data_IF_364104550988
#
_entry.id   IF_364104550988
#
_cell.length_a   1.000
_cell.length_b   1.000
_cell.length_c   1.000
_cell.angle_alpha   90.00
_cell.angle_beta   90.00
_cell.angle_gamma   90.00
#
_symmetry.space_group_name_H-M   'P 1'
#
loop_
_entity.id
_entity.type
_entity.pdbx_description
1 polymer ?
#
# COMPACT_ATOMS: atom_id res chain seq x y z
N UNK A 1 7.14 -24.06 -1.82
CA UNK A 1 6.15 -23.66 -0.89
C UNK A 1 5.29 -22.90 -1.92
N UNK A 2 3.60 -23.99 -1.46
CA UNK A 2 2.38 -23.03 -2.11
C UNK A 2 1.83 -22.49 -1.15
N UNK A 3 2.42 -21.10 -1.90
CA UNK A 3 1.59 -19.81 -1.33
C UNK A 3 0.28 -20.04 -1.23
N UNK A 4 -0.23 -19.77 0.05
CA UNK A 4 -2.23 -19.50 -0.04
C UNK A 4 -2.07 -18.65 -1.14
N UNK A 5 -3.80 -18.57 -1.16
CA UNK A 5 -4.02 -17.49 -2.63
C UNK A 5 -4.34 -15.95 -1.82
N UNK A 6 -4.79 -16.54 -0.59
CA UNK A 6 -4.94 -14.78 -0.28
C UNK A 6 -3.86 -14.22 0.36
N UNK A 7 -2.70 -15.45 0.49
CA UNK A 7 -0.91 -14.80 0.40
C UNK A 7 -0.96 -13.79 -0.94
N UNK A 8 -1.22 -14.86 -2.15
CA UNK A 8 -0.98 -14.28 -3.63
C UNK A 8 -1.83 -12.66 -3.64
N UNK A 9 -2.73 -12.95 -3.40
CA UNK A 9 -3.79 -11.32 -3.53
C UNK A 9 -3.66 -10.30 -2.81
N UNK A 10 -3.14 -10.52 -1.73
CA UNK A 10 -2.56 -9.71 -0.74
C UNK A 10 -1.48 -8.87 -1.49
N UNK A 11 -0.58 -9.71 -1.82
CA UNK A 11 0.28 -8.98 -1.99
C UNK A 11 0.01 -8.55 -3.51
N UNK A 12 -0.15 -8.88 -4.30
CA UNK A 12 -0.10 -8.58 -5.98
C UNK A 12 -1.60 -7.12 -5.68
N UNK A 13 -2.71 -7.38 -4.79
CA UNK A 13 -3.00 -6.07 -4.33
C UNK A 13 -2.19 -4.37 -3.76
N UNK A 14 -1.26 -4.69 -2.55
CA UNK A 14 -0.73 -3.86 -2.30
C UNK A 14 0.40 -3.62 -3.93
N UNK A 15 0.81 -4.57 -4.35
CA UNK A 15 1.91 -3.98 -5.76
C UNK A 15 1.30 -3.02 -6.70
N UNK A 16 -0.01 -3.90 -7.25
CA UNK A 16 -1.38 -2.91 -8.16
C UNK A 16 -1.26 -1.30 -7.85
N UNK A 17 -1.27 -1.34 -6.41
CA UNK A 17 -1.50 -0.08 -5.65
C UNK A 17 -0.62 1.17 -5.75
N UNK A 18 1.07 0.43 -5.69
CA UNK A 18 2.00 0.71 -6.07
C UNK A 18 2.68 1.22 -7.59
N UNK A 19 1.75 0.48 -8.39
CA UNK A 19 1.55 0.52 -9.46
C UNK A 19 0.86 1.62 -10.30
N UNK A 20 -0.31 1.72 -9.69
CA UNK A 20 -1.10 2.81 -9.43
C UNK A 20 -0.83 3.96 -9.31
N UNK A 21 0.14 4.65 -8.05
CA UNK A 21 1.03 5.31 -7.14
C UNK A 21 1.52 5.36 -8.41
N UNK A 22 2.48 5.11 -9.03
CA UNK A 22 3.66 5.06 -9.98
C UNK A 22 3.00 5.58 -11.14
N UNK A 23 2.05 5.39 -11.75
CA UNK A 23 1.54 5.87 -12.76
C UNK A 23 1.02 7.10 -12.74
N UNK A 24 0.59 7.47 -11.42
CA UNK A 24 0.33 8.94 -10.99
C UNK A 24 1.34 9.99 -10.59
N UNK A 25 2.82 9.53 -10.21
CA UNK A 25 3.98 10.22 -10.63
C UNK A 25 4.71 10.35 -11.18
N UNK A 26 4.30 9.84 -12.76
CA UNK A 26 4.61 10.05 -13.86
C UNK A 26 4.21 10.32 -14.66
N UNK A 27 2.89 10.86 -14.54
CA UNK A 27 1.70 11.32 -14.68
C UNK A 27 2.18 12.77 -14.22
N UNK A 28 2.36 13.14 -13.24
CA UNK A 28 2.87 14.62 -12.25
C UNK A 28 4.24 15.06 -12.83
N UNK A 29 5.19 14.12 -13.06
CA UNK A 29 6.78 14.35 -13.72
C UNK A 29 6.32 15.04 -15.76
N UNK A 30 5.47 14.32 -15.92
CA UNK A 30 5.27 14.45 -17.37
C UNK A 30 4.61 15.87 -17.20
N UNK A 31 3.61 16.23 -16.30
CA UNK A 31 2.82 17.38 -16.53
C UNK A 31 4.09 18.81 -16.36
N UNK A 32 4.92 18.53 -16.06
CA UNK A 32 6.36 19.12 -15.79
C UNK A 32 6.14 20.20 -17.49
N UNK A 33 6.63 19.13 -18.51
CA UNK A 33 6.76 19.54 -19.81
C UNK A 33 5.10 20.58 -20.07
N UNK A 34 4.64 20.42 -20.01
CA UNK A 34 2.85 21.31 -20.44
C UNK A 34 2.27 22.27 -19.66
N UNK A 35 2.83 22.36 -18.52
CA UNK A 35 1.76 23.67 -17.41
C UNK A 35 3.15 24.44 -16.57
N UNK A 36 2.54 25.89 -16.61
CA UNK A 36 3.50 26.41 -15.67
C UNK A 36 3.45 26.21 -14.41
N UNK A 37 4.66 25.63 -13.80
CA UNK A 37 4.60 25.17 -12.46
C UNK A 37 4.60 26.60 -11.16
N UNK A 38 4.03 26.98 -10.34
CA UNK A 38 4.19 27.95 -9.48
C UNK A 38 5.47 27.83 -8.60
N UNK A 39 5.93 26.76 -8.38
CA UNK A 39 6.81 26.15 -7.59
C UNK A 39 7.46 24.95 -7.99
N UNK A 40 8.53 24.93 -8.53
CA UNK A 40 9.17 23.81 -9.30
C UNK A 40 9.83 23.24 -7.71
N UNK A 41 10.07 23.76 -6.74
CA UNK A 41 10.70 22.97 -5.61
C UNK A 41 9.56 22.22 -5.00
N UNK A 42 8.31 22.61 -4.75
CA UNK A 42 7.36 22.00 -4.12
C UNK A 42 6.83 20.78 -5.03
N UNK A 43 6.62 21.14 -6.22
CA UNK A 43 6.08 20.17 -7.31
C UNK A 43 6.99 19.02 -7.44
N UNK A 44 8.72 18.81 -7.26
CA UNK A 44 9.63 18.31 -7.21
C UNK A 44 9.12 16.97 -6.23
N UNK A 45 9.26 18.01 -4.89
CA UNK A 45 9.19 17.26 -3.96
C UNK A 45 8.19 16.31 -4.05
N UNK A 46 6.99 16.73 -4.23
CA UNK A 46 5.66 15.68 -4.60
C UNK A 46 5.72 14.78 -5.34
N UNK A 47 6.22 14.76 -6.35
CA UNK A 47 6.42 13.99 -7.59
C UNK A 47 7.80 12.87 -6.99
N UNK A 48 8.95 13.21 -6.34
CA UNK A 48 9.87 12.12 -5.36
C UNK A 48 9.00 11.50 -4.25
N UNK A 49 8.59 12.20 -3.50
CA UNK A 49 7.76 11.28 -1.93
C UNK A 49 6.71 10.06 -3.01
N UNK A 50 5.60 10.36 -4.01
CA UNK A 50 4.73 9.82 -4.36
C UNK A 50 5.56 8.84 -5.13
N UNK A 51 6.38 8.94 -5.72
CA UNK A 51 7.40 7.73 -6.19
C UNK A 51 7.79 7.04 -5.57
N UNK A 52 8.30 7.15 -4.32
CA UNK A 52 9.36 6.85 -2.90
C UNK A 52 7.71 5.69 -2.60
N UNK A 53 6.97 6.75 -2.00
CA UNK A 53 5.58 5.73 -2.17
C UNK A 53 5.17 4.25 -2.31
N UNK A 54 5.43 4.78 -3.61
CA UNK A 54 4.99 3.98 -5.28
C UNK A 54 5.79 2.61 -5.32
N UNK A 55 7.47 2.85 -4.73
CA UNK A 55 8.10 1.89 -4.76
C UNK A 55 8.46 0.99 -3.31
N UNK A 56 8.50 1.56 -2.16
CA UNK A 56 7.87 1.41 -1.28
C UNK A 56 6.42 -0.09 -1.35
N UNK A 57 5.63 0.25 -1.91
CA UNK A 57 4.38 -0.67 -1.92
C UNK A 57 4.36 -1.70 -2.65
N UNK A 58 5.17 -1.45 -3.66
CA UNK A 58 5.71 -2.68 -4.54
C UNK A 58 6.40 -3.67 -4.05
N UNK A 59 7.39 -3.12 -3.05
CA UNK A 59 8.69 -3.73 -2.65
C UNK A 59 8.20 -4.53 -1.22
N UNK A 60 6.77 -3.86 -0.82
CA UNK A 60 6.25 -4.72 0.10
C UNK A 60 5.61 -5.48 -0.35
N UNK A 61 4.49 -5.61 -1.40
CA UNK A 61 3.63 -6.66 -2.28
C UNK A 61 5.12 -7.93 -2.74
N UNK A 62 6.06 -7.52 -3.01
CA UNK A 62 7.23 -8.61 -3.46
C UNK A 62 7.89 -9.73 -2.14
N UNK A 63 7.87 -8.50 -1.19
CA UNK A 63 8.35 -9.04 0.45
C UNK A 63 7.27 -9.91 0.43
N UNK A 64 6.40 -9.85 0.60
CA UNK A 64 4.65 -10.08 0.98
C UNK A 64 4.97 -11.87 0.44
N UNK A 65 5.39 -11.51 -0.66
CA UNK A 65 5.98 -13.04 -1.90
C UNK A 65 6.50 -13.53 -1.45
N UNK A 66 7.36 -13.02 -1.01
CA UNK A 66 9.14 -13.98 -0.27
C UNK A 66 8.77 -14.30 1.34
N UNK A 67 7.72 -14.12 2.06
CA UNK A 67 7.14 -14.53 2.95
C UNK A 67 7.85 -13.53 4.14
N UNK A 68 8.54 -12.41 3.89
CA UNK A 68 9.50 -11.61 4.68
C UNK A 68 7.92 -10.75 5.43
N UNK A 69 9.02 -10.92 7.25
CA UNK A 69 7.76 -10.56 7.83
C UNK A 69 7.38 -8.45 7.42
N UNK A 70 8.50 -7.98 7.65
CA UNK A 70 8.35 -6.29 6.95
C UNK A 70 7.84 -6.18 5.93
N UNK A 71 7.40 -7.38 4.53
CA UNK A 71 6.26 -6.83 4.08
C UNK A 71 4.94 -6.19 4.60
N UNK A 72 4.93 -7.38 5.09
CA UNK A 72 3.51 -7.42 6.26
C UNK A 72 3.15 -6.00 6.92
N UNK A 73 3.73 -5.95 8.15
CA UNK A 73 3.80 -4.78 8.85
C UNK A 73 4.30 -3.43 7.39
N UNK A 74 5.12 -3.35 7.08
CA UNK A 74 5.11 -1.86 6.02
C UNK A 74 3.50 -1.99 5.16
N UNK A 75 3.01 -2.89 4.99
CA UNK A 75 1.55 -2.74 3.89
C UNK A 75 0.83 -2.23 4.51
N UNK A 76 0.35 -3.24 6.15
CA UNK A 76 -0.55 -2.72 7.02
C UNK A 76 -0.49 -1.23 7.57
N UNK A 77 0.73 -0.85 7.86
CA UNK A 77 1.31 0.84 8.35
C UNK A 77 0.87 1.31 6.39
N UNK A 78 1.22 1.31 5.44
CA UNK A 78 0.80 1.95 4.35
C UNK A 78 -0.68 2.27 4.22
N UNK A 79 -1.58 0.86 4.19
CA UNK A 79 -3.24 1.00 4.00
C UNK A 79 -3.64 2.22 5.43
N UNK A 80 -3.20 2.38 6.62
CA UNK A 80 -3.50 2.91 7.52
C UNK A 80 -3.11 4.56 7.04
N UNK A 81 -2.37 4.67 6.78
CA UNK A 81 -1.64 6.23 5.83
C UNK A 81 -2.78 6.15 4.89
N UNK A 82 -3.05 5.39 4.02
CA UNK A 82 -3.84 5.90 2.60
C UNK A 82 -5.17 6.23 3.13
N UNK A 83 -5.95 5.18 4.08
CA UNK A 83 -6.91 5.77 4.75
C UNK A 83 -7.05 7.15 5.56
N UNK A 84 -6.14 7.22 6.21
CA UNK A 84 -5.86 9.02 6.91
C UNK A 84 -5.99 9.79 5.89
N UNK A 85 -4.80 9.35 4.96
CA UNK A 85 -5.56 10.44 3.31
C UNK A 85 -6.55 10.39 3.20
N UNK A 86 -7.09 9.68 3.17
CA UNK A 86 -8.79 9.60 2.37
C UNK A 86 -9.32 10.36 3.68
N UNK A 87 -9.27 9.93 4.70
CA UNK A 87 -10.45 10.74 5.57
C UNK A 87 -10.09 11.77 5.59
N UNK A 88 -8.47 12.59 5.85
CA UNK A 88 -8.33 14.15 5.26
C UNK A 88 -9.07 14.31 3.75
N UNK A 89 -8.99 13.63 3.28
CA UNK A 89 -9.70 14.11 1.40
C UNK A 89 -11.24 14.27 1.63
N UNK A 90 -11.97 13.60 2.86
CA UNK A 90 -12.87 13.63 3.17
C UNK A 90 -14.15 14.97 4.21
N UNK A 91 -13.02 15.04 4.93
CA UNK A 91 -13.06 16.22 5.80
C UNK A 91 -12.12 17.88 6.08
N UNK A 92 -11.10 17.51 4.94
CA UNK A 92 -10.41 18.65 5.36
C UNK A 92 -11.16 19.84 4.56
N UNK A 93 -10.30 20.92 4.36
CA UNK A 93 -10.96 22.60 3.57
C UNK A 93 -11.30 22.50 2.26
N UNK A 94 -11.03 21.50 1.34
CA UNK A 94 -11.32 20.93 -0.03
C UNK A 94 -12.12 19.89 0.22
N UNK A 95 -13.08 19.61 0.96
CA UNK A 95 -13.57 18.03 1.31
C UNK A 95 -14.13 17.60 -0.45
N UNK A 96 -13.67 16.45 -0.67
CA UNK A 96 -14.07 16.02 -1.93
C UNK A 96 -14.75 14.23 -1.54
N UNK A 97 -15.70 14.55 -0.59
CA UNK A 97 -15.94 12.54 -0.09
C UNK A 97 -16.05 11.95 -1.03
N UNK A 98 -16.53 12.09 -2.57
CA UNK A 98 -16.85 11.28 -3.60
C UNK A 98 -15.32 10.33 -3.96
N UNK A 99 -14.24 11.43 -3.86
CA UNK A 99 -12.58 11.27 -3.97
C UNK A 99 -12.39 10.21 -2.56
N UNK A 100 -12.70 10.55 -1.62
CA UNK A 100 -12.09 9.87 -0.29
C UNK A 100 -12.60 8.89 0.06
N UNK A 101 -13.92 8.70 -0.31
CA UNK A 101 -14.49 6.84 -0.59
C UNK A 101 -13.78 5.75 -2.04
N UNK A 102 -13.05 6.68 -3.44
CA UNK A 102 -12.60 6.06 -4.48
C UNK A 102 -11.44 5.47 -3.71
N UNK A 103 -10.10 6.31 -2.69
CA UNK A 103 -9.49 6.03 -1.97
C UNK A 103 -9.46 4.75 -1.11
N UNK A 104 -10.69 5.25 -0.13
CA UNK A 104 -10.64 4.69 1.48
C UNK A 104 -11.09 2.99 0.57
N UNK A 105 -11.68 2.86 -0.14
CA UNK A 105 -12.14 1.53 -0.80
C UNK A 105 -11.34 0.79 -1.06
N UNK A 106 -10.19 0.98 -1.83
CA UNK A 106 -9.22 -0.17 -2.34
C UNK A 106 -8.21 -0.40 -0.97
N UNK A 107 -8.00 0.63 0.00
CA UNK A 107 -7.09 0.29 0.91
C UNK A 107 -7.90 -0.48 2.35
N UNK A 108 -8.81 -0.10 2.00
CA UNK A 108 -9.60 -1.27 3.22
C UNK A 108 -9.63 -2.89 2.95
N UNK A 109 -10.12 -3.26 1.24
CA UNK A 109 -10.08 -4.38 0.71
C UNK A 109 -8.69 -4.80 1.39
N UNK A 110 -7.78 -3.93 0.91
CA UNK A 110 -6.20 -4.51 0.52
C UNK A 110 -5.43 -4.77 2.01
N UNK A 111 -6.29 -4.00 2.80
CA UNK A 111 -5.83 -3.84 4.49
C UNK A 111 -6.34 -5.32 4.72
N UNK A 112 -7.83 -5.54 4.77
CA UNK A 112 -8.69 -7.05 5.30
C UNK A 112 -7.48 -8.09 4.77
N UNK A 113 -6.86 -7.68 3.59
CA UNK A 113 -6.20 -9.01 2.75
C UNK A 113 -5.15 -9.39 3.18
N UNK A 114 -4.21 -8.16 3.40
CA UNK A 114 -3.13 -8.56 4.42
C UNK A 114 -3.25 -8.77 5.74
N UNK A 115 -4.14 -8.46 6.22
CA UNK A 115 -4.38 -8.85 7.80
C UNK A 115 -5.11 -10.35 7.61
N UNK A 116 -5.49 -10.69 6.77
CA UNK A 116 -5.71 -12.02 7.09
C UNK A 116 -4.60 -13.12 6.61
N UNK A 117 -3.74 -12.33 5.37
CA UNK A 117 -3.08 -13.37 5.01
C UNK A 117 -1.70 -13.76 6.20
N UNK A 118 -1.60 -12.30 7.23
CA UNK A 118 -1.01 -12.40 8.38
C UNK A 118 -1.15 -13.50 9.59
N UNK A 119 -2.34 -13.21 9.74
CA UNK A 119 -2.94 -14.29 10.75
C UNK A 119 -3.03 -15.50 10.15
N UNK A 120 -3.02 -16.00 8.87
CA UNK A 120 -2.72 -17.67 8.61
C UNK A 120 -1.38 -17.45 8.61
N UNK A 121 -0.35 -16.77 8.43
CA UNK A 121 0.74 -17.09 8.43
C UNK A 121 0.97 -17.81 10.37
N UNK A 122 0.83 -16.73 11.12
CA UNK A 122 0.66 -16.75 12.33
C UNK A 122 0.03 -18.21 12.83
N UNK A 123 -1.11 -18.32 12.66
CA UNK A 123 -1.62 -19.81 12.91
C UNK A 123 -0.58 -21.26 12.47
N UNK A 124 0.19 -21.23 11.68
CA UNK A 124 0.75 -22.30 10.46
C UNK A 124 2.04 -22.11 11.54
N UNK A 125 2.68 -20.86 11.84
CA UNK A 125 3.56 -20.98 12.80
C UNK A 125 3.73 -21.48 14.40
N UNK A 126 2.25 -21.70 15.11
CA UNK A 126 1.91 -22.23 15.95
C UNK A 126 1.00 -23.74 15.88
N UNK A 127 0.91 -23.90 14.94
CA UNK A 127 0.86 -25.49 14.66
C UNK A 127 2.23 -26.00 14.43
N UNK A 128 3.05 -25.30 13.80
CA UNK A 128 4.59 -26.29 13.70
C UNK A 128 4.95 -25.92 15.24
N UNK A 129 4.80 -25.88 16.03
CA UNK A 129 5.51 -25.65 17.07
C UNK A 129 5.29 -26.94 18.00
N UNK A 130 6.76 -27.57 18.61
CA UNK A 130 6.87 -28.85 19.06
C UNK A 130 5.96 -29.07 20.02
N UNK A 131 5.20 -29.97 20.43
CA UNK A 131 4.50 -30.53 21.95
C UNK A 131 5.26 -30.77 23.04
N UNK A 132 5.89 -29.14 23.50
CA UNK A 132 6.61 -29.10 24.58
C UNK A 132 6.31 -30.27 25.79
N UNK A 133 7.25 -31.60 25.96
CA UNK A 133 6.34 -31.95 26.59
C UNK A 133 6.22 -31.90 28.00
N UNK A 134 5.24 -33.12 28.13
CA UNK A 134 4.95 -33.72 29.90
C UNK A 134 6.08 -33.83 30.10
#
# INVERSE_FOLDING_TARGET
>A
MRSDPVTIAAAASVALEGLVLGGIALWMGASFFGAEVMDVGTATALVVLTAAAAIALVAFGVAILRDQGWGRSGAIVAQLLILAVALGAATGAYAHPAQAALIAAPALIVLLLVISAARRSARRAGSDAPAEGD
#
